data_IF_308236932827
#
_entry.id   IF_308236932827
#
_cell.length_a   1.000
_cell.length_b   1.000
_cell.length_c   1.000
_cell.angle_alpha   90.00
_cell.angle_beta   90.00
_cell.angle_gamma   90.00
#
_symmetry.space_group_name_H-M   'P 1'
#
loop_
_entity.id
_entity.type
_entity.pdbx_description
1 polymer ?
#
# COMPACT_ATOMS: atom_id res chain seq x y z
N UNK A 1 14.47 28.37 -29.87
CA UNK A 1 13.82 27.45 -28.35
C UNK A 1 13.15 25.88 -29.05
N UNK A 2 13.20 24.85 -28.61
CA UNK A 2 12.90 23.35 -29.50
C UNK A 2 11.66 23.65 -29.61
N UNK A 3 10.39 23.22 -30.36
CA UNK A 3 9.08 23.23 -30.44
C UNK A 3 8.33 22.58 -29.60
N UNK A 4 8.96 21.60 -29.22
CA UNK A 4 8.22 21.04 -27.39
C UNK A 4 8.48 21.70 -26.35
N UNK A 5 9.02 22.79 -26.02
CA UNK A 5 8.94 23.57 -25.02
C UNK A 5 8.10 24.92 -25.10
N UNK A 6 7.66 25.24 -26.24
CA UNK A 6 6.51 26.27 -26.69
C UNK A 6 5.37 25.55 -26.31
N UNK A 7 5.11 24.17 -26.98
CA UNK A 7 4.14 23.19 -26.74
C UNK A 7 4.01 22.97 -25.16
N UNK A 8 5.17 22.91 -24.18
CA UNK A 8 5.06 22.38 -22.79
C UNK A 8 4.44 23.93 -21.91
N UNK A 9 4.89 24.58 -22.33
CA UNK A 9 5.02 25.85 -21.88
C UNK A 9 3.15 26.53 -22.34
N UNK A 10 2.54 26.31 -23.06
CA UNK A 10 1.26 26.57 -23.54
C UNK A 10 0.24 25.60 -22.79
N UNK A 11 0.75 24.01 -22.79
CA UNK A 11 0.18 23.12 -21.84
C UNK A 11 0.26 23.05 -20.67
N UNK A 12 1.18 23.61 -19.79
CA UNK A 12 1.47 23.66 -18.15
C UNK A 12 1.54 24.74 -17.68
N UNK A 13 0.43 25.24 -17.21
CA UNK A 13 0.09 26.14 -15.69
C UNK A 13 1.74 26.21 -15.34
N UNK A 14 1.84 27.88 -15.42
CA UNK A 14 3.28 28.12 -14.62
C UNK A 14 3.27 27.97 -12.69
N UNK A 15 1.55 27.14 -12.37
CA UNK A 15 1.76 27.03 -11.28
C UNK A 15 2.01 26.07 -10.20
N UNK A 16 2.36 25.41 -10.99
CA UNK A 16 2.69 23.61 -10.84
C UNK A 16 3.99 23.01 -9.96
N UNK A 17 4.71 24.46 -9.43
CA UNK A 17 5.86 24.25 -8.81
C UNK A 17 5.40 24.39 -7.66
N UNK A 18 4.17 24.45 -6.16
CA UNK A 18 4.26 24.16 -4.87
C UNK A 18 4.45 22.78 -4.68
N UNK A 19 5.38 22.41 -4.45
CA UNK A 19 5.98 20.92 -3.69
C UNK A 19 5.20 20.47 -3.12
N UNK A 20 4.46 18.97 -3.71
CA UNK A 20 4.12 17.98 -3.14
C UNK A 20 5.09 17.71 -2.03
N UNK A 21 4.22 17.27 -0.89
CA UNK A 21 5.26 17.15 0.21
C UNK A 21 6.14 15.30 0.04
N UNK A 22 7.34 15.94 0.06
CA UNK A 22 8.27 14.90 -0.58
C UNK A 22 9.01 13.80 0.90
N UNK A 23 8.58 14.59 2.28
CA UNK A 23 9.05 14.14 3.34
C UNK A 23 7.69 14.25 4.42
N UNK A 24 7.22 13.02 5.13
CA UNK A 24 5.87 12.91 5.86
C UNK A 24 6.38 11.77 7.09
N UNK A 25 6.67 12.08 8.25
CA UNK A 25 6.81 11.37 9.40
C UNK A 25 6.04 11.22 10.59
N UNK A 26 4.31 11.44 10.02
CA UNK A 26 3.23 10.95 10.70
C UNK A 26 3.41 9.65 10.77
N UNK A 27 2.45 9.32 12.15
CA UNK A 27 2.64 7.71 12.46
C UNK A 27 1.20 7.69 13.34
N UNK A 28 0.31 7.36 12.79
CA UNK A 28 -0.86 7.10 13.26
C UNK A 28 -1.28 6.28 14.04
N UNK A 29 -2.16 6.03 15.23
CA UNK A 29 -2.58 5.01 15.74
C UNK A 29 -3.71 4.78 15.17
N UNK A 30 -4.23 3.19 15.76
CA UNK A 30 -5.01 2.30 15.61
C UNK A 30 -6.54 2.85 15.17
N UNK A 31 -6.43 3.84 15.75
CA UNK A 31 -7.80 4.36 16.11
C UNK A 31 -7.89 5.63 14.71
N UNK A 32 -6.58 6.21 15.41
CA UNK A 32 -6.72 7.65 14.11
C UNK A 32 -6.86 7.13 12.55
N UNK A 33 -6.20 6.47 12.45
CA UNK A 33 -6.05 5.40 10.80
C UNK A 33 -7.60 5.14 10.41
N UNK A 34 -8.11 4.59 11.54
CA UNK A 34 -9.73 3.66 11.19
C UNK A 34 -10.68 5.44 11.12
N UNK A 35 -10.41 6.27 11.78
CA UNK A 35 -11.02 7.76 11.55
C UNK A 35 -11.06 8.15 10.17
N UNK A 36 -9.73 8.10 9.52
CA UNK A 36 -9.38 8.91 8.86
C UNK A 36 -9.89 8.06 7.46
N UNK A 37 -9.24 6.71 7.51
CA UNK A 37 -10.58 5.79 6.61
C UNK A 37 -11.12 5.51 6.29
N UNK A 38 -12.47 5.69 7.15
CA UNK A 38 -13.59 5.77 6.93
C UNK A 38 -14.27 6.63 6.54
N UNK A 39 -13.73 8.04 6.66
CA UNK A 39 -14.22 9.62 5.86
C UNK A 39 -13.55 9.00 4.52
N UNK A 40 -12.87 8.45 3.36
CA UNK A 40 -12.62 7.83 2.19
C UNK A 40 -13.67 7.44 1.56
N UNK A 41 -13.94 7.36 0.09
CA UNK A 41 -14.83 7.10 -0.72
C UNK A 41 -14.73 5.49 -0.43
N UNK A 42 -15.55 4.80 -1.38
CA UNK A 42 -15.42 3.18 -1.41
C UNK A 42 -14.99 2.75 -1.91
N UNK A 43 -14.31 3.75 -3.11
CA UNK A 43 -13.58 3.26 -4.07
C UNK A 43 -11.78 3.58 -3.95
N UNK A 44 -11.96 4.73 -2.69
CA UNK A 44 -10.90 5.10 -2.03
C UNK A 44 -10.24 3.78 -1.35
N UNK A 45 -11.00 2.98 -0.56
CA UNK A 45 -11.10 2.37 0.52
C UNK A 45 -10.48 1.16 -0.47
N UNK A 46 -11.06 0.75 -1.45
CA UNK A 46 -11.24 -0.06 -2.13
C UNK A 46 -9.20 -0.41 -2.60
N UNK A 47 -9.19 0.88 -3.12
CA UNK A 47 -7.89 1.14 -3.53
C UNK A 47 -6.66 1.01 -2.37
N UNK A 48 -6.57 1.44 -1.02
CA UNK A 48 -6.27 1.87 -0.42
C UNK A 48 -5.89 0.18 0.38
N UNK A 49 -6.77 -0.59 0.34
CA UNK A 49 -6.85 -1.86 1.25
C UNK A 49 -5.89 -3.07 -0.17
N UNK A 50 -6.41 -2.73 -1.20
CA UNK A 50 -5.35 -3.24 -2.71
C UNK A 50 -3.99 -3.26 -2.48
N UNK A 51 -3.78 -1.90 -2.54
CA UNK A 51 -2.05 -1.71 -2.01
C UNK A 51 -1.77 -1.82 -1.43
N UNK A 52 -2.08 -1.70 0.29
CA UNK A 52 -1.66 -2.40 1.41
C UNK A 52 -1.95 -3.98 1.31
N UNK A 53 -2.94 -4.89 0.76
CA UNK A 53 -2.48 -5.90 -0.05
C UNK A 53 -0.93 -6.19 -0.69
N UNK A 54 -0.62 -5.56 -1.71
CA UNK A 54 0.20 -5.31 -2.49
C UNK A 54 1.54 -5.44 -1.70
N UNK A 55 1.76 -4.16 -0.77
CA UNK A 55 2.71 -4.21 -0.25
C UNK A 55 2.96 -5.40 0.99
N UNK A 56 2.01 -5.83 1.54
CA UNK A 56 2.33 -7.01 2.50
C UNK A 56 2.92 -8.18 1.47
N UNK A 57 2.11 -8.24 0.68
CA UNK A 57 2.45 -9.72 -0.47
C UNK A 57 4.19 -9.34 -0.75
N UNK A 58 4.50 -7.78 -1.28
CA UNK A 58 5.97 -7.62 -1.96
C UNK A 58 6.68 -8.08 -0.60
N UNK A 59 6.72 -7.37 0.13
CA UNK A 59 7.66 -7.72 1.94
C UNK A 59 7.56 -9.19 2.02
N UNK A 60 6.26 -10.10 1.80
CA UNK A 60 6.24 -11.41 2.27
C UNK A 60 7.71 -12.17 1.25
N UNK A 61 7.60 -12.07 -0.16
CA UNK A 61 8.16 -12.46 -0.91
C UNK A 61 9.99 -11.76 -0.69
N UNK A 62 10.26 -10.35 -1.02
CA UNK A 62 11.33 -10.11 -0.98
C UNK A 62 12.09 -10.09 0.76
N UNK A 63 11.55 -10.50 1.47
CA UNK A 63 12.13 -10.38 2.63
C UNK A 63 12.59 -12.26 3.13
N UNK A 64 11.77 -12.81 2.04
CA UNK A 64 11.88 -14.54 2.15
C UNK A 64 11.36 -15.07 3.65
N UNK A 65 10.06 -14.32 4.40
CA UNK A 65 10.19 -14.43 5.92
C UNK A 65 9.48 -15.49 6.24
N UNK A 66 9.09 -16.37 4.93
CA UNK A 66 8.21 -17.97 5.06
C UNK A 66 9.29 -19.11 4.58
N UNK A 67 10.46 -18.60 3.71
CA UNK A 67 11.53 -19.67 3.05
C UNK A 67 11.40 -20.71 3.84
N UNK A 68 11.77 -20.76 4.90
CA UNK A 68 12.34 -22.09 6.16
C UNK A 68 10.81 -22.85 6.47
N UNK A 69 9.53 -22.26 5.92
CA UNK A 69 8.57 -22.81 6.11
C UNK A 69 7.44 -23.46 5.35
N UNK A 70 6.64 -24.22 5.34
CA UNK A 70 5.38 -24.55 4.30
C UNK A 70 4.53 -23.47 3.92
N UNK A 71 4.41 -22.52 4.57
CA UNK A 71 3.53 -21.28 4.52
C UNK A 71 3.77 -20.34 3.51
N UNK A 72 2.80 -20.09 3.04
CA UNK A 72 2.93 -19.08 2.04
C UNK A 72 1.65 -17.70 2.35
N UNK A 73 2.07 -16.52 2.04
CA UNK A 73 1.69 -15.33 2.78
C UNK A 73 -0.27 -15.44 1.36
N UNK A 74 -0.99 -15.66 1.87
CA UNK A 74 -1.98 -15.48 0.74
C UNK A 74 -3.19 -14.22 0.65
N UNK A 75 -3.44 -13.94 2.12
CA UNK A 75 -4.25 -12.84 2.33
C UNK A 75 -4.27 -12.38 3.40
N UNK A 76 -5.39 -10.88 3.71
CA UNK A 76 -4.88 -10.33 5.15
C UNK A 76 -6.51 -9.47 5.23
N UNK A 77 -7.33 -9.46 6.40
CA UNK A 77 -8.63 -9.02 6.77
C UNK A 77 -8.44 -8.12 7.95
N UNK A 78 -8.96 -7.20 7.84
CA UNK A 78 -8.72 -6.17 8.84
C UNK A 78 -10.24 -5.96 9.07
N UNK A 79 -10.89 -6.47 10.55
CA UNK A 79 -12.33 -6.16 11.35
C UNK A 79 -11.93 -4.42 11.75
N UNK A 80 -12.69 -3.57 11.04
CA UNK A 80 -12.58 -2.63 11.68
C UNK A 80 -13.32 -2.42 12.63
N UNK A 81 -14.40 -2.87 12.90
CA UNK A 81 -15.23 -3.31 14.54
C UNK A 81 -14.38 -3.54 15.40
N UNK A 82 -13.53 -4.09 15.27
CA UNK A 82 -12.72 -4.79 16.63
C UNK A 82 -13.02 -4.42 18.24
N UNK A 83 -13.40 -5.24 18.77
CA UNK A 83 -13.82 -4.91 19.83
C UNK A 83 -15.22 -3.62 20.06
N UNK A 84 -15.79 -3.70 19.45
CA UNK A 84 -17.16 -3.25 19.63
C UNK A 84 -18.04 -4.12 19.62
N UNK A 85 -19.16 -3.59 19.64
CA UNK A 85 -20.72 -4.86 20.10
C UNK A 85 -21.20 -4.89 18.72
N UNK A 86 -20.93 -4.49 17.51
CA UNK A 86 -21.42 -4.37 16.30
C UNK A 86 -21.18 -6.19 16.07
N UNK A 87 -22.32 -6.62 15.97
CA UNK A 87 -22.38 -8.03 15.13
C UNK A 87 -21.47 -8.55 13.93
N UNK A 88 -21.19 -7.70 13.22
CA UNK A 88 -20.74 -8.16 12.09
C UNK A 88 -19.18 -9.16 11.96
N UNK A 89 -19.13 -9.76 10.98
CA UNK A 89 -18.17 -11.21 11.22
C UNK A 89 -16.91 -10.43 12.18
N UNK A 90 -16.44 -10.83 13.05
CA UNK A 90 -15.42 -11.01 13.87
C UNK A 90 -14.44 -11.74 13.21
N UNK A 91 -12.94 -11.16 13.50
CA UNK A 91 -11.82 -11.95 12.90
C UNK A 91 -10.97 -13.04 14.08
N UNK A 92 -11.10 -13.99 13.72
CA UNK A 92 -9.99 -14.65 14.71
C UNK A 92 -8.87 -15.62 15.01
N UNK A 93 -7.69 -15.44 15.42
CA UNK A 93 -7.19 -16.13 15.15
C UNK A 93 -7.42 -18.19 15.13
N UNK A 94 -6.40 -18.94 14.78
CA UNK A 94 -6.70 -20.57 15.58
C UNK A 94 -6.73 -20.52 16.42
N UNK A 95 -6.10 -19.77 17.52
CA UNK A 95 -5.99 -19.84 18.88
C UNK A 95 -7.69 -19.53 19.65
N UNK A 96 -8.50 -18.74 18.69
CA UNK A 96 -9.64 -18.36 19.26
C UNK A 96 -9.25 -17.33 19.62
N UNK A 97 -8.37 -15.87 19.77
CA UNK A 97 -8.47 -14.78 20.21
C UNK A 97 -8.81 -13.99 19.00
N UNK A 98 -9.38 -12.84 19.42
CA UNK A 98 -10.15 -12.03 18.72
C UNK A 98 -9.28 -10.87 17.57
N UNK A 99 -8.88 -11.36 16.45
CA UNK A 99 -8.43 -10.21 15.92
C UNK A 99 -8.72 -9.04 14.96
N UNK A 100 -7.93 -8.07 15.26
CA UNK A 100 -8.08 -6.51 14.65
C UNK A 100 -7.74 -7.13 13.02
N UNK A 101 -6.46 -7.43 12.78
CA UNK A 101 -6.19 -7.84 11.62
C UNK A 101 -5.61 -9.34 11.46
N UNK A 102 -5.89 -10.10 10.60
CA UNK A 102 -6.30 -11.24 10.23
C UNK A 102 -5.23 -11.31 8.76
N UNK A 103 -4.22 -12.05 9.33
CA UNK A 103 -3.30 -12.70 8.27
C UNK A 103 -3.82 -14.33 7.37
N UNK A 104 -3.84 -14.31 6.50
CA UNK A 104 -3.90 -15.67 5.57
C UNK A 104 -3.14 -16.01 5.32
N UNK A 105 -2.49 -17.33 5.72
CA UNK A 105 -1.41 -18.17 5.07
C UNK A 105 -1.51 -19.12 4.52
N UNK A 106 -1.38 -20.25 3.25
CA UNK A 106 -1.46 -21.64 2.96
C UNK A 106 -0.49 -22.12 3.00
N UNK A 107 -0.53 -23.53 3.15
CA UNK A 107 0.54 -24.23 2.55
C UNK A 107 0.10 -25.05 1.72
N UNK A 108 0.94 -24.98 0.41
CA UNK A 108 1.31 -25.49 -1.01
C UNK A 108 1.35 -27.02 -0.66
N UNK A 109 1.67 -27.73 -0.08
CA UNK A 109 2.16 -28.96 0.38
C UNK A 109 0.57 -29.67 0.60
N UNK A 110 -0.52 -29.07 1.75
CA UNK A 110 -0.82 -29.70 2.38
C UNK A 110 -2.49 -28.80 1.97
N UNK A 111 -1.98 -27.90 1.16
CA UNK A 111 -3.65 -27.00 0.82
C UNK A 111 -4.35 -26.23 2.12
N UNK A 112 -3.88 -26.60 3.65
CA UNK A 112 -4.55 -25.96 4.56
C UNK A 112 -4.31 -24.48 4.72
N UNK A 113 -5.13 -23.86 5.17
CA UNK A 113 -5.01 -22.36 5.46
C UNK A 113 -5.14 -22.25 6.91
N UNK A 114 -4.35 -21.22 7.69
CA UNK A 114 -4.26 -20.77 8.73
C UNK A 114 -4.72 -19.17 8.74
N UNK A 115 -5.54 -19.12 9.64
CA UNK A 115 -5.79 -17.63 10.05
C UNK A 115 -5.27 -17.14 11.33
N UNK A 116 -4.32 -16.12 11.15
CA UNK A 116 -3.17 -15.90 12.19
C UNK A 116 -3.53 -14.25 12.46
N UNK A 117 -3.29 -13.63 13.97
CA UNK A 117 -2.76 -12.51 14.26
C UNK A 117 -0.94 -12.78 14.00
N UNK A 118 -0.58 -11.25 13.58
CA UNK A 118 1.10 -11.41 13.55
C UNK A 118 2.10 -11.72 14.34
N UNK A 119 1.07 -11.58 15.84
CA UNK A 119 2.45 -12.17 16.62
C UNK A 119 2.22 -13.62 17.55
N UNK A 120 1.11 -14.24 16.35
CA UNK A 120 1.33 -15.48 16.79
C UNK A 120 2.02 -16.73 15.73
N UNK A 121 2.68 -15.98 14.68
CA UNK A 121 3.89 -16.46 13.72
C UNK A 121 4.12 -17.28 14.12
N UNK A 122 5.27 -17.14 15.52
CA UNK A 122 6.41 -17.81 15.25
C UNK A 122 5.55 -19.10 16.68
N UNK A 123 4.20 -19.32 17.06
CA UNK A 123 3.93 -20.26 17.62
C UNK A 123 3.27 -21.36 16.44
N UNK A 124 2.67 -20.93 15.73
CA UNK A 124 1.62 -21.62 14.64
C UNK A 124 2.59 -21.73 13.04
N UNK A 125 3.43 -20.59 13.36
CA UNK A 125 4.24 -21.29 11.28
C UNK A 125 5.94 -21.98 12.15
N UNK A 126 6.12 -22.30 13.53
CA UNK A 126 7.06 -22.64 13.96
C UNK A 126 8.63 -21.69 13.32
N UNK A 127 8.20 -20.35 13.12
CA UNK A 127 9.38 -19.45 12.46
C UNK A 127 9.95 -19.07 13.67
N UNK A 128 11.47 -18.75 13.57
CA UNK A 128 12.45 -18.03 14.83
C UNK A 128 11.86 -16.92 15.35
N UNK A 129 11.97 -16.80 16.56
CA UNK A 129 11.79 -14.93 17.12
C UNK A 129 12.42 -14.10 16.35
N UNK A 130 13.26 -14.38 15.92
CA UNK A 130 13.81 -13.41 14.52
C UNK A 130 13.26 -13.33 13.33
N UNK A 131 12.89 -13.70 12.93
CA UNK A 131 11.74 -14.04 11.39
C UNK A 131 10.58 -12.85 12.12
N UNK A 132 10.12 -13.85 13.51
CA UNK A 132 9.14 -13.23 13.59
C UNK A 132 9.07 -11.38 14.09
N UNK A 133 10.19 -11.50 14.62
CA UNK A 133 10.82 -9.67 14.89
C UNK A 133 10.36 -9.04 13.71
N UNK A 134 11.71 -9.43 12.58
CA UNK A 134 11.26 -9.04 11.28
C UNK A 134 10.12 -8.80 10.35
N UNK A 135 9.51 -9.70 10.33
CA UNK A 135 8.07 -9.36 10.06
C UNK A 135 7.24 -8.57 10.68
N UNK A 136 7.52 -8.43 11.74
CA UNK A 136 7.08 -7.46 12.70
C UNK A 136 7.20 -5.95 12.26
N UNK A 137 8.70 -5.55 11.85
CA UNK A 137 9.31 -4.52 11.41
C UNK A 137 9.19 -4.34 9.96
N UNK A 138 8.71 -5.43 8.76
CA UNK A 138 7.71 -5.08 7.81
C UNK A 138 7.08 -4.33 7.82
N UNK A 139 5.48 -4.92 8.44
CA UNK A 139 4.46 -4.56 8.74
C UNK A 139 4.75 -3.32 8.92
N UNK A 140 5.28 -2.83 10.31
CA UNK A 140 5.95 -1.60 10.65
C UNK A 140 5.85 -0.45 9.33
N UNK A 141 6.67 -1.01 8.23
CA UNK A 141 7.42 -0.17 7.26
C UNK A 141 5.24 0.16 6.75
N UNK A 142 4.76 -0.96 6.49
CA UNK A 142 3.65 -0.96 5.33
C UNK A 142 2.89 0.34 6.20
N UNK A 143 2.72 -0.29 7.51
CA UNK A 143 1.95 0.70 8.10
C UNK A 143 2.39 2.59 8.12
N UNK A 144 3.73 2.36 8.02
CA UNK A 144 3.95 3.88 7.69
C UNK A 144 3.87 4.49 6.33
N UNK A 145 3.78 3.41 5.13
CA UNK A 145 3.78 3.99 3.73
C UNK A 145 1.94 4.44 4.03
N UNK A 146 1.13 3.49 4.71
CA UNK A 146 -0.02 4.23 4.62
C UNK A 146 -0.44 5.16 5.42
N UNK A 147 0.43 5.33 6.56
CA UNK A 147 -0.16 6.44 7.92
C UNK A 147 0.55 8.30 6.45
N UNK A 148 1.76 7.85 5.77
CA UNK A 148 2.15 8.77 4.59
C UNK A 148 0.53 9.24 4.09
N UNK A 149 0.01 8.01 2.86
CA UNK A 149 -1.30 8.35 2.15
C UNK A 149 -2.69 9.06 3.01
N UNK A 150 -2.62 8.16 4.31
CA UNK A 150 -3.50 8.89 5.03
C UNK A 150 -3.54 10.26 5.41
N UNK A 151 -1.97 10.56 6.43
CA UNK A 151 -1.77 12.00 6.29
C UNK A 151 -2.08 13.01 5.09
N UNK A 152 -2.06 12.53 3.96
CA UNK A 152 -2.09 13.23 2.50
C UNK A 152 -3.37 13.76 2.43
N UNK A 153 -4.27 12.33 2.55
CA UNK A 153 -5.81 13.21 2.09
C UNK A 153 -6.22 13.38 3.08
N UNK A 154 -5.96 13.53 4.65
CA UNK A 154 -6.14 14.45 5.55
C UNK A 154 -6.08 15.98 5.69
N UNK A 155 -4.79 16.61 4.91
CA UNK A 155 -4.30 17.25 4.45
C UNK A 155 -5.25 17.70 3.30
N UNK A 156 -6.16 17.06 2.59
CA UNK A 156 -6.72 17.48 1.55
C UNK A 156 -5.46 17.50 0.35
N UNK A 157 -4.93 16.94 0.22
CA UNK A 157 -3.94 16.59 -0.69
C UNK A 157 -3.86 15.34 -1.59
N UNK A 158 -4.80 15.70 -3.07
CA UNK A 158 -5.42 15.09 -3.93
C UNK A 158 -3.83 14.27 -4.78
N UNK A 159 -4.62 13.72 -5.93
CA UNK A 159 -3.54 12.73 -7.00
C UNK A 159 -2.87 14.15 -7.50
N UNK A 160 -1.08 14.32 -7.68
CA UNK A 160 -0.67 15.59 -8.42
C UNK A 160 -0.32 15.45 -9.97
N UNK A 161 -1.86 15.48 -10.44
CA UNK A 161 -2.23 16.05 -11.75
C UNK A 161 -1.08 16.65 -12.75
N UNK A 162 -0.19 17.72 -12.06
CA UNK A 162 0.41 18.33 -12.70
C UNK A 162 2.12 17.44 -12.80
N UNK A 163 2.41 16.50 -11.76
CA UNK A 163 3.41 15.95 -12.06
C UNK A 163 3.35 14.60 -12.79
N UNK A 164 1.84 13.80 -13.10
CA UNK A 164 1.39 12.59 -13.94
C UNK A 164 1.33 13.27 -15.12
N UNK A 165 1.31 14.62 -15.81
CA UNK A 165 1.38 15.19 -16.85
C UNK A 165 2.59 15.65 -17.23
N UNK A 166 3.88 15.99 -16.20
CA UNK A 166 5.09 15.91 -16.54
C UNK A 166 5.35 14.14 -16.64
N UNK A 167 4.95 13.65 -15.99
CA UNK A 167 5.52 12.07 -16.59
C UNK A 167 4.87 11.30 -17.71
N UNK A 168 4.03 11.89 -17.89
CA UNK A 168 3.36 11.84 -19.21
C UNK A 168 4.10 11.98 -20.57
N UNK A 169 4.51 13.48 -20.46
CA UNK A 169 5.22 13.73 -21.42
C UNK A 169 6.41 13.70 -22.01
N UNK A 170 7.13 13.34 -20.30
CA UNK A 170 8.72 12.51 -20.93
C UNK A 170 8.49 10.97 -21.35
N UNK A 171 7.74 10.24 -20.93
CA UNK A 171 7.31 8.90 -21.26
C UNK A 171 6.94 9.41 -23.12
N UNK A 172 6.37 10.16 -23.69
CA UNK A 172 6.30 10.63 -25.02
C UNK A 172 7.40 10.90 -25.33
N UNK A 173 8.34 11.85 -25.20
CA UNK A 173 9.42 12.24 -25.65
C UNK A 173 10.54 10.80 -25.73
N UNK A 174 10.42 10.11 -24.62
CA UNK A 174 11.41 8.69 -24.24
C UNK A 174 10.61 7.79 -25.56
N UNK A 175 9.56 7.80 -26.23
CA UNK A 175 9.39 7.05 -27.16
C UNK A 175 10.11 7.50 -28.26
N UNK A 176 10.37 8.48 -28.62
CA UNK A 176 11.12 9.25 -29.43
C UNK A 176 12.65 8.79 -29.78
N UNK A 177 13.23 8.34 -28.63
CA UNK A 177 14.27 8.34 -28.03
C UNK A 177 14.67 6.72 -29.14
N UNK A 178 16.14 7.10 -30.00
CA UNK A 178 16.93 5.86 -30.43
C UNK A 178 16.61 4.58 -30.02
N UNK A 179 16.78 4.53 -28.25
CA UNK A 179 16.66 3.39 -27.09
C UNK A 179 15.76 4.04 -26.25
N UNK A 180 14.38 3.72 -26.23
CA UNK A 180 13.24 3.79 -25.28
C UNK A 180 13.74 3.19 -24.24
N UNK A 181 13.44 3.96 -23.09
CA UNK A 181 13.00 3.35 -21.47
C UNK A 181 11.55 2.73 -21.43
N UNK A 182 11.81 1.43 -21.24
CA UNK A 182 10.15 0.87 -21.05
C UNK A 182 9.91 0.90 -19.83
N UNK A 183 8.93 2.18 -19.33
CA UNK A 183 8.33 1.99 -17.44
C UNK A 183 7.88 0.45 -17.37
N UNK A 184 8.07 0.60 -15.75
CA UNK A 184 7.49 -0.65 -15.47
C UNK A 184 5.63 -0.48 -16.28
N UNK A 185 5.22 -1.56 -16.48
CA UNK A 185 3.52 -1.72 -16.69
C UNK A 185 2.62 -1.49 -15.63
N UNK A 186 3.23 -2.18 -14.38
CA UNK A 186 2.67 -2.64 -13.31
C UNK A 186 2.64 -1.34 -12.26
N UNK A 187 3.62 -0.60 -12.58
CA UNK A 187 4.54 0.58 -11.93
C UNK A 187 2.99 1.77 -12.15
N UNK A 188 3.01 1.93 -13.80
CA UNK A 188 2.19 2.70 -14.62
C UNK A 188 0.54 2.25 -14.57
N UNK A 189 0.94 1.15 -14.26
CA UNK A 189 -0.89 0.85 -13.88
C UNK A 189 -1.09 1.30 -12.64
N UNK A 190 -0.31 0.48 -11.57
CA UNK A 190 -0.66 1.18 -10.21
C UNK A 190 -0.65 2.89 -10.02
N UNK A 191 -0.14 3.65 -10.68
CA UNK A 191 -0.54 5.63 -10.87
C UNK A 191 -1.53 5.75 -11.33
N UNK A 192 -2.30 5.09 -12.44
CA UNK A 192 -3.74 5.06 -13.27
C UNK A 192 -4.65 4.87 -11.95
N UNK A 193 -4.89 3.56 -10.91
CA UNK A 193 -5.74 3.23 -10.51
C UNK A 193 -5.40 4.65 -9.22
N UNK A 194 -4.49 4.91 -8.94
CA UNK A 194 -4.62 5.96 -7.55
C UNK A 194 -5.07 7.15 -8.31
N UNK A 195 -4.82 7.90 -9.76
CA UNK A 195 -5.00 8.95 -10.76
C UNK A 195 -6.99 8.57 -10.07
N UNK A 196 -7.55 7.55 -11.12
CA UNK A 196 -8.96 7.06 -11.38
C UNK A 196 -9.81 7.58 -9.77
N UNK A 197 -8.68 7.34 -8.98
CA UNK A 197 -9.91 7.71 -7.41
C UNK A 197 -9.52 8.98 -6.71
N UNK A 198 -8.55 9.61 -7.24
CA UNK A 198 -7.82 10.90 -6.80
C UNK A 198 -7.65 10.78 -5.17
N UNK A 199 -6.36 9.69 -5.72
CA UNK A 199 -5.56 9.86 -4.51
C UNK A 199 -4.47 9.89 -4.65
N UNK A 200 -3.56 10.42 -3.87
CA UNK A 200 -2.17 11.26 -3.61
C UNK A 200 -1.41 10.02 -3.79
N UNK A 201 -0.33 10.55 -4.12
CA UNK A 201 0.89 9.42 -4.05
C UNK A 201 1.83 9.27 -2.46
N UNK A 202 2.50 8.36 -2.67
CA UNK A 202 3.47 8.34 -1.63
C UNK A 202 5.08 7.98 -1.83
N UNK A 203 5.62 8.15 -1.15
CA UNK A 203 7.16 8.28 -1.50
C UNK A 203 7.82 7.08 -0.61
N UNK A 204 7.21 6.57 0.65
CA UNK A 204 8.10 5.56 1.23
C UNK A 204 7.88 3.94 0.87
#
# INVERSE_FOLDING_TARGET
MEEWQSVFEEWFPKEISKSYPIKISKQYTSSQRWEIYAKLTKKQRELVDKHRRYLISSRFMEEHYLAATDWVFSDFKINPFFRTKRSQQKLYCECGRELKVQYIVKSPKTGKILKLGINHFADHLHVSPTVAASIHQGMTKVDLALDELLWLKQKNIDFPEGLWQKYCFVLYQNRRMKQPYLPDIKLAQRLAEFRQVEMPIYIA
#
